data_IF_737980252807
#
_entry.id   IF_737980252807
#
_cell.length_a   1.000
_cell.length_b   1.000
_cell.length_c   1.000
_cell.angle_alpha   90.00
_cell.angle_beta   90.00
_cell.angle_gamma   90.00
#
_symmetry.space_group_name_H-M   'P 1'
#
loop_
_entity.id
_entity.type
_entity.pdbx_description
1 polymer ?
#
# COMPACT_ATOMS: atom_id res chain seq x y z
N UNK A 1 31.62 51.81 -12.30
CA UNK A 1 31.87 53.72 -12.85
C UNK A 1 33.61 53.66 -12.36
N UNK A 2 33.92 53.26 -11.42
CA UNK A 2 35.39 53.80 -10.64
C UNK A 2 36.60 52.43 -10.76
N UNK A 3 35.94 50.97 -11.82
CA UNK A 3 36.72 50.12 -11.99
C UNK A 3 37.35 50.31 -13.67
N UNK A 4 36.49 50.91 -14.34
CA UNK A 4 36.77 51.23 -15.40
C UNK A 4 37.65 52.47 -15.59
N UNK A 5 37.17 53.38 -15.16
CA UNK A 5 38.25 54.17 -15.12
C UNK A 5 39.71 54.42 -14.50
N UNK A 6 39.67 53.15 -13.30
CA UNK A 6 40.89 52.75 -13.55
C UNK A 6 41.69 52.19 -14.31
N UNK A 7 40.90 51.09 -15.30
CA UNK A 7 41.64 50.75 -16.54
C UNK A 7 41.97 51.21 -17.57
N UNK A 8 41.24 52.27 -17.90
CA UNK A 8 41.61 53.05 -18.81
C UNK A 8 42.91 54.40 -18.41
N UNK A 9 43.27 54.82 -16.99
CA UNK A 9 44.70 55.38 -16.95
C UNK A 9 45.74 54.49 -16.86
N UNK A 10 45.24 52.97 -16.63
CA UNK A 10 46.80 51.92 -17.16
C UNK A 10 46.94 51.94 -17.92
N UNK A 11 45.84 51.84 -19.36
CA UNK A 11 46.49 52.19 -20.77
C UNK A 11 47.20 53.32 -21.10
N UNK A 12 47.11 54.77 -20.50
CA UNK A 12 47.92 55.81 -20.70
C UNK A 12 48.63 55.94 -19.72
N UNK A 13 49.83 55.09 -19.09
CA UNK A 13 51.09 55.27 -18.41
C UNK A 13 51.05 56.22 -17.56
N UNK A 14 49.87 57.13 -17.07
CA UNK A 14 50.17 58.37 -15.62
C UNK A 14 50.89 57.43 -14.85
N UNK A 15 51.96 57.91 -14.28
CA UNK A 15 52.89 57.56 -13.08
C UNK A 15 51.96 57.56 -12.25
N UNK A 16 51.80 56.51 -11.62
CA UNK A 16 51.18 56.08 -10.14
C UNK A 16 50.37 55.28 -10.43
N UNK A 17 49.57 55.02 -11.83
CA UNK A 17 48.85 54.09 -11.71
C UNK A 17 48.77 52.54 -11.22
N UNK A 18 50.04 52.28 -11.19
CA UNK A 18 50.60 50.55 -10.82
C UNK A 18 50.37 50.84 -9.47
N UNK A 19 50.96 51.86 -8.60
CA UNK A 19 50.35 50.98 -7.24
C UNK A 19 48.90 51.42 -7.04
N UNK A 20 48.08 52.27 -7.51
CA UNK A 20 46.45 52.15 -7.40
C UNK A 20 45.77 50.98 -7.68
N UNK A 21 46.33 50.47 -8.80
CA UNK A 21 45.87 49.34 -9.02
C UNK A 21 46.17 48.00 -8.32
N UNK A 22 47.33 47.80 -7.84
CA UNK A 22 48.29 47.29 -6.91
C UNK A 22 47.28 46.97 -5.27
N UNK A 23 46.82 48.31 -4.73
CA UNK A 23 45.93 48.26 -4.22
C UNK A 23 45.07 48.07 -3.73
N UNK A 24 44.03 48.75 -5.01
CA UNK A 24 42.71 48.20 -5.24
C UNK A 24 42.49 46.59 -5.10
N UNK A 25 43.82 45.77 -6.02
CA UNK A 25 43.69 44.39 -5.73
C UNK A 25 43.80 43.95 -4.51
N UNK A 26 44.54 44.44 -4.19
CA UNK A 26 45.11 44.08 -2.66
C UNK A 26 43.83 43.97 -1.37
N UNK A 27 42.96 44.68 -1.36
CA UNK A 27 42.06 44.74 -0.60
C UNK A 27 40.64 44.33 -1.46
N UNK A 28 40.52 44.46 -2.73
CA UNK A 28 39.65 43.00 -3.17
C UNK A 28 39.82 41.89 -2.41
N UNK A 29 41.32 41.15 -2.78
CA UNK A 29 41.64 39.90 -2.43
C UNK A 29 41.25 39.79 -0.74
N UNK A 30 41.76 40.62 -0.13
CA UNK A 30 41.24 40.78 1.59
C UNK A 30 40.14 40.53 1.65
N UNK A 31 38.84 41.51 1.16
CA UNK A 31 38.01 41.08 1.04
C UNK A 31 37.00 40.07 0.50
N UNK A 32 36.91 39.49 -0.66
CA UNK A 32 36.66 37.79 -1.26
C UNK A 32 37.56 36.96 -0.85
N UNK A 33 38.61 36.80 -0.02
CA UNK A 33 39.21 35.36 0.28
C UNK A 33 38.46 34.79 1.44
N UNK A 34 38.51 36.30 2.43
CA UNK A 34 37.57 35.58 3.72
C UNK A 34 35.35 35.25 3.31
N UNK A 35 35.37 36.07 2.38
CA UNK A 35 33.96 35.52 2.24
C UNK A 35 33.88 34.32 1.06
N UNK A 36 34.30 34.32 0.52
CA UNK A 36 34.40 33.09 -0.49
C UNK A 36 34.65 31.82 0.75
N UNK A 37 35.59 31.95 1.58
CA UNK A 37 35.90 30.95 2.77
C UNK A 37 34.89 30.75 3.53
N UNK A 38 34.31 31.86 4.37
CA UNK A 38 32.95 31.60 4.79
C UNK A 38 31.59 31.08 4.01
N UNK A 39 31.56 31.54 2.58
CA UNK A 39 30.64 30.89 2.09
C UNK A 39 30.54 29.44 1.93
N UNK A 40 31.63 29.24 1.69
CA UNK A 40 32.26 27.81 1.34
C UNK A 40 31.63 26.63 2.86
N UNK A 41 31.97 27.03 4.28
CA UNK A 41 31.75 26.52 5.24
C UNK A 41 30.28 26.73 5.68
N UNK A 42 30.07 27.71 5.44
CA UNK A 42 28.41 27.73 5.59
C UNK A 42 27.86 26.91 4.69
N UNK A 43 28.28 26.95 3.37
CA UNK A 43 27.66 25.99 1.97
C UNK A 43 27.97 24.27 3.01
N UNK A 44 28.77 24.03 3.05
CA UNK A 44 28.72 22.78 3.51
C UNK A 44 28.17 22.29 4.39
N UNK A 45 27.95 23.04 5.71
CA UNK A 45 27.40 23.31 7.22
C UNK A 45 25.73 23.14 6.56
N UNK A 46 25.50 24.31 6.07
CA UNK A 46 23.94 24.02 5.16
C UNK A 46 23.49 22.99 4.44
N UNK A 47 24.29 21.99 4.23
CA UNK A 47 24.05 21.34 2.67
C UNK A 47 24.13 19.72 3.60
N UNK A 48 24.98 19.59 4.99
CA UNK A 48 25.16 18.16 5.63
C UNK A 48 24.06 18.82 6.47
N UNK A 49 23.93 19.85 7.37
CA UNK A 49 23.03 19.91 8.48
C UNK A 49 21.36 19.44 7.20
N UNK A 50 20.56 19.86 6.38
CA UNK A 50 19.24 19.71 6.08
C UNK A 50 19.07 18.08 5.62
N UNK A 51 20.70 17.83 4.49
CA UNK A 51 20.36 16.36 4.02
C UNK A 51 20.42 15.28 5.17
N UNK A 52 21.23 15.43 6.41
CA UNK A 52 20.93 14.72 7.77
C UNK A 52 19.70 14.27 8.66
N UNK A 53 18.90 16.23 8.58
CA UNK A 53 17.83 15.91 9.39
C UNK A 53 16.72 16.07 8.25
N UNK A 54 16.54 15.86 7.16
CA UNK A 54 15.69 15.79 6.11
C UNK A 54 15.79 14.68 6.15
N UNK A 55 16.38 13.70 5.61
CA UNK A 55 16.44 12.08 5.27
C UNK A 55 15.89 11.49 6.62
N UNK A 56 16.64 11.78 8.29
CA UNK A 56 15.95 11.13 9.28
C UNK A 56 14.34 11.21 9.49
N UNK A 57 14.21 12.51 9.44
CA UNK A 57 12.17 12.94 9.44
C UNK A 57 11.44 12.20 8.17
N UNK A 58 12.08 12.35 7.42
CA UNK A 58 11.50 11.53 6.09
C UNK A 58 11.25 9.73 6.32
N UNK A 59 12.10 9.18 6.57
CA UNK A 59 12.25 7.69 6.83
C UNK A 59 11.58 7.47 8.19
N UNK A 60 11.30 8.05 8.95
CA UNK A 60 10.54 7.81 10.07
C UNK A 60 9.15 8.49 10.16
N UNK A 61 8.87 8.96 9.29
CA UNK A 61 7.68 9.49 8.83
C UNK A 61 6.88 8.74 7.30
N UNK A 62 7.71 7.85 6.44
CA UNK A 62 7.53 6.94 6.13
C UNK A 62 7.42 5.20 6.64
N UNK A 63 8.14 5.18 7.78
CA UNK A 63 8.31 4.30 8.55
C UNK A 63 6.48 4.21 9.22
N UNK A 64 5.75 4.97 9.81
CA UNK A 64 4.79 5.16 10.26
C UNK A 64 3.44 5.39 9.66
N UNK A 65 3.93 5.91 8.65
CA UNK A 65 2.95 5.51 7.34
C UNK A 65 2.76 3.94 6.76
N UNK A 66 3.70 3.62 6.55
CA UNK A 66 4.09 1.86 6.55
C UNK A 66 3.09 0.89 7.63
N UNK A 67 3.32 1.43 8.52
CA UNK A 67 3.09 0.55 9.85
C UNK A 67 1.36 0.63 9.63
N UNK A 68 0.93 2.32 9.49
CA UNK A 68 -0.32 2.60 9.69
C UNK A 68 -1.24 1.88 8.10
N UNK A 69 -0.68 1.71 6.91
CA UNK A 69 -1.02 0.90 6.09
C UNK A 69 -0.98 -0.75 6.23
N UNK A 70 -0.18 -1.28 7.09
CA UNK A 70 0.10 -2.49 7.54
C UNK A 70 -0.99 -2.77 8.35
N UNK A 71 -1.21 -2.11 9.25
CA UNK A 71 -2.15 -2.27 10.52
C UNK A 71 -4.12 -1.95 9.69
N UNK A 72 -3.91 -0.97 8.60
CA UNK A 72 -5.31 -0.94 8.21
C UNK A 72 -5.60 -1.83 7.17
N UNK A 73 -4.62 -2.91 6.59
CA UNK A 73 -4.88 -3.83 5.35
C UNK A 73 -4.86 -5.18 6.55
N UNK A 74 -4.22 -5.17 7.87
CA UNK A 74 -4.17 -6.53 8.47
C UNK A 74 -6.06 -6.41 9.27
N UNK A 75 -6.33 -5.16 9.54
CA UNK A 75 -7.77 -4.92 10.18
C UNK A 75 -8.97 -5.30 9.35
N UNK A 76 -8.44 -4.68 7.95
CA UNK A 76 -9.76 -5.31 6.78
C UNK A 76 -9.40 -6.49 6.66
N UNK A 77 -8.77 -7.39 6.74
CA UNK A 77 -8.49 -8.94 6.59
C UNK A 77 -9.45 -9.63 7.68
N UNK A 78 -8.76 -8.98 8.85
CA UNK A 78 -9.43 -9.13 10.15
C UNK A 78 -11.16 -8.73 10.35
N UNK A 79 -11.65 -8.30 9.85
CA UNK A 79 -13.12 -8.69 9.54
C UNK A 79 -13.75 -9.03 8.63
N UNK A 80 -13.41 -9.09 7.12
CA UNK A 80 -13.34 -9.81 6.49
C UNK A 80 -13.60 -11.18 6.74
N UNK A 81 -12.49 -12.20 6.94
CA UNK A 81 -12.44 -13.24 7.95
C UNK A 81 -13.29 -13.71 8.94
N UNK A 82 -13.75 -12.59 9.76
CA UNK A 82 -14.38 -12.73 10.79
C UNK A 82 -15.76 -13.25 10.44
N UNK A 83 -16.46 -11.95 9.24
CA UNK A 83 -17.71 -11.99 8.59
C UNK A 83 -17.55 -14.02 7.84
N UNK A 84 -16.67 -14.20 7.51
CA UNK A 84 -17.24 -15.27 6.63
C UNK A 84 -16.93 -16.49 7.84
N UNK A 85 -16.17 -16.53 8.98
CA UNK A 85 -16.31 -17.35 10.10
C UNK A 85 -17.67 -17.50 10.44
N UNK A 86 -18.49 -16.08 11.00
CA UNK A 86 -19.70 -16.22 11.27
C UNK A 86 -20.55 -16.86 10.32
N UNK A 87 -20.72 -16.49 8.94
CA UNK A 87 -21.42 -17.00 8.25
C UNK A 87 -20.77 -18.82 8.21
N UNK A 88 -19.85 -19.26 7.96
CA UNK A 88 -19.69 -20.45 7.91
C UNK A 88 -20.78 -21.13 9.65
N UNK A 89 -20.38 -20.52 10.90
CA UNK A 89 -21.42 -20.77 12.04
C UNK A 89 -22.64 -20.93 11.65
N UNK A 90 -23.10 -19.71 10.79
CA UNK A 90 -24.79 -19.74 10.83
C UNK A 90 -24.95 -21.15 9.82
N UNK A 91 -24.27 -21.47 8.96
CA UNK A 91 -24.43 -22.48 7.71
C UNK A 91 -23.96 -23.90 9.11
N UNK A 92 -23.70 -24.15 9.97
CA UNK A 92 -23.24 -25.43 10.92
C UNK A 92 -24.22 -25.43 11.69
N UNK A 93 -24.69 -24.39 12.42
CA UNK A 93 -25.62 -24.32 13.14
C UNK A 93 -27.36 -24.30 12.48
N UNK A 94 -27.50 -24.57 11.20
CA UNK A 94 -28.73 -24.53 10.97
C UNK A 94 -28.86 -25.96 10.33
N UNK A 95 -27.66 -26.59 10.22
CA UNK A 95 -27.54 -27.62 9.37
C UNK A 95 -28.00 -27.41 7.99
N UNK A 96 -27.63 -26.54 7.68
CA UNK A 96 -27.70 -25.94 5.80
C UNK A 96 -26.79 -26.81 4.73
N UNK A 97 -25.91 -27.71 4.97
CA UNK A 97 -25.40 -28.32 4.98
C UNK A 97 -25.87 -29.57 3.73
N UNK A 98 -27.14 -29.90 4.41
CA UNK A 98 -27.51 -31.20 3.59
C UNK A 98 -28.37 -30.24 2.26
N UNK A 99 -28.68 -31.34 1.81
CA UNK A 99 -29.15 -31.40 0.42
C UNK A 99 -30.43 -30.56 0.42
N UNK A 100 -31.41 -31.12 1.53
CA UNK A 100 -33.16 -30.20 2.09
C UNK A 100 -33.00 -28.85 2.16
N UNK A 101 -31.85 -28.45 2.48
CA UNK A 101 -32.10 -27.16 3.14
C UNK A 101 -31.45 -26.35 1.78
N UNK A 102 -30.85 -26.40 0.59
CA UNK A 102 -30.69 -25.96 -0.22
C UNK A 102 -31.30 -24.28 -0.11
N UNK A 103 -32.40 -24.50 -0.29
CA UNK A 103 -33.31 -23.16 -0.73
C UNK A 103 -33.09 -22.45 0.61
N UNK A 104 -33.07 -22.72 1.72
CA UNK A 104 -32.87 -22.45 3.03
C UNK A 104 -31.43 -21.57 3.16
N UNK A 105 -30.24 -22.36 2.26
CA UNK A 105 -28.95 -21.87 2.25
C UNK A 105 -29.04 -20.55 1.48
N UNK A 106 -29.67 -20.95 0.14
CA UNK A 106 -29.00 -19.50 -0.92
C UNK A 106 -30.11 -18.55 -0.57
N UNK A 107 -31.20 -18.08 0.61
CA UNK A 107 -31.92 -17.47 1.26
C UNK A 107 -31.21 -16.72 2.11
N UNK A 108 -30.25 -17.47 3.12
CA UNK A 108 -28.86 -17.13 3.99
C UNK A 108 -27.99 -16.50 2.89
N UNK A 109 -27.60 -16.61 2.42
CA UNK A 109 -26.22 -16.27 1.59
C UNK A 109 -26.80 -14.60 1.21
N UNK A 110 -27.86 -14.97 0.82
CA UNK A 110 -28.47 -13.53 -0.12
C UNK A 110 -28.76 -12.02 0.86
N UNK A 111 -29.20 -12.83 2.00
CA UNK A 111 -29.24 -12.30 3.66
C UNK A 111 -28.23 -11.80 4.20
N UNK A 112 -26.95 -12.56 4.01
CA UNK A 112 -25.78 -12.17 4.76
C UNK A 112 -24.65 -11.26 3.87
N UNK A 113 -24.84 -11.16 2.27
CA UNK A 113 -24.38 -10.35 1.24
C UNK A 113 -24.79 -8.75 1.51
N UNK A 114 -25.94 -9.03 1.67
CA UNK A 114 -26.56 -7.64 2.28
C UNK A 114 -26.43 -7.06 3.73
N UNK A 115 -26.41 -7.87 4.48
CA UNK A 115 -26.40 -7.40 5.83
C UNK A 115 -24.84 -7.24 6.19
N UNK A 116 -23.73 -7.49 5.61
CA UNK A 116 -22.31 -7.75 5.53
C UNK A 116 -21.71 -6.71 4.58
N UNK A 117 -23.06 -6.39 3.90
CA UNK A 117 -22.03 -5.58 2.75
C UNK A 117 -20.44 -5.95 1.83
N UNK A 118 -21.46 -7.32 1.45
CA UNK A 118 -20.02 -8.02 0.74
C UNK A 118 -20.50 -8.02 -1.00
N UNK A 119 -19.51 -7.76 -1.60
CA UNK A 119 -19.10 -8.31 -3.07
C UNK A 119 -19.92 -9.54 -3.34
N UNK A 120 -19.87 -10.55 -2.67
CA UNK A 120 -20.24 -11.97 -2.77
C UNK A 120 -20.00 -12.96 -2.22
N UNK A 121 -20.78 -14.09 -1.98
CA UNK A 121 -20.25 -15.66 -1.67
C UNK A 121 -20.40 -16.55 -2.89
N UNK A 122 -19.64 -17.28 -2.23
CA UNK A 122 -19.96 -18.45 -3.20
C UNK A 122 -19.62 -20.10 -2.23
N UNK A 123 -20.61 -20.62 -2.30
CA UNK A 123 -20.44 -22.30 -1.80
C UNK A 123 -20.31 -23.74 -2.78
N UNK A 124 -18.98 -23.81 -2.62
CA UNK A 124 -18.92 -25.38 -3.40
C UNK A 124 -18.88 -26.33 -2.17
N UNK A 125 -19.15 -27.51 -2.93
CA UNK A 125 -18.99 -28.91 -2.52
C UNK A 125 -17.72 -29.46 -2.27
N UNK A 126 -17.45 -30.54 -1.29
CA UNK A 126 -16.02 -30.93 -1.57
C UNK A 126 -15.66 -31.35 -2.98
N UNK A 127 -16.53 -31.64 -4.02
CA UNK A 127 -15.93 -32.41 -5.45
C UNK A 127 -15.92 -30.89 -6.32
N UNK A 128 -15.63 -29.57 -6.01
CA UNK A 128 -15.86 -28.25 -6.35
C UNK A 128 -16.75 -27.67 -7.23
N UNK A 129 -18.14 -28.46 -6.71
CA UNK A 129 -19.53 -27.97 -7.74
C UNK A 129 -20.11 -27.03 -6.32
N UNK A 130 -20.26 -25.84 -7.56
CA UNK A 130 -21.37 -25.14 -6.65
C UNK A 130 -22.49 -25.53 -6.36
N UNK A 131 -22.54 -25.04 -5.17
CA UNK A 131 -23.99 -25.59 -4.25
C UNK A 131 -25.09 -23.97 -4.18
N UNK A 132 -24.61 -22.98 -4.33
CA UNK A 132 -24.96 -21.81 -4.02
C UNK A 132 -24.01 -20.58 -4.12
N UNK A 133 -24.72 -19.49 -4.57
CA UNK A 133 -24.19 -18.36 -4.87
C UNK A 133 -24.73 -17.04 -4.85
N UNK A 134 -24.41 -15.89 -4.16
CA UNK A 134 -24.97 -14.65 -4.45
C UNK A 134 -23.78 -13.67 -4.49
N UNK A 135 -23.72 -13.00 -6.00
CA UNK A 135 -22.95 -11.80 -6.44
C UNK A 135 -23.23 -10.80 -6.61
N UNK A 136 -22.43 -9.65 -6.66
CA UNK A 136 -22.90 -8.52 -6.94
C UNK A 136 -22.51 -8.45 -8.57
N UNK A 137 -23.87 -8.07 -9.02
CA UNK A 137 -24.09 -8.29 -10.73
C UNK A 137 -23.16 -7.27 -11.40
N UNK A 138 -22.38 -6.28 -11.03
CA UNK A 138 -21.15 -5.71 -11.24
C UNK A 138 -20.21 -6.12 -11.37
N UNK A 139 -19.78 -7.39 -10.74
CA UNK A 139 -18.67 -8.07 -10.50
C UNK A 139 -18.87 -9.55 -11.33
N UNK A 140 -20.20 -10.17 -12.23
CA UNK A 140 -19.81 -11.37 -12.25
C UNK A 140 -18.93 -11.05 -13.60
N UNK A 141 -18.82 -10.26 -14.41
CA UNK A 141 -17.87 -10.05 -15.71
C UNK A 141 -16.54 -9.92 -15.19
N UNK A 142 -15.79 -10.22 -14.18
CA UNK A 142 -14.71 -10.29 -13.47
C UNK A 142 -14.60 -11.48 -13.06
N UNK A 143 -15.39 -12.14 -12.22
CA UNK A 143 -15.41 -13.03 -10.97
C UNK A 143 -14.70 -14.44 -12.64
N UNK A 144 -15.30 -14.39 -13.23
CA UNK A 144 -14.47 -15.45 -14.34
C UNK A 144 -13.42 -15.61 -14.30
N UNK A 145 -12.49 -14.35 -14.37
CA UNK A 145 -11.12 -14.54 -14.00
C UNK A 145 -10.38 -14.82 -12.81
N UNK A 146 -11.28 -15.14 -12.19
CA UNK A 146 -10.64 -15.43 -10.36
C UNK A 146 -10.15 -17.11 -10.54
N UNK A 147 -9.43 -17.65 -9.97
CA UNK A 147 -9.11 -18.89 -10.32
C UNK A 147 -9.16 -19.39 -8.47
N UNK A 148 -10.59 -19.46 -8.77
CA UNK A 148 -11.29 -20.45 -6.92
C UNK A 148 -10.65 -21.46 -7.19
N UNK A 149 -10.57 -22.15 -7.65
CA UNK A 149 -9.99 -23.68 -7.71
C UNK A 149 -9.14 -23.65 -7.09
N UNK A 150 -7.77 -22.82 -7.30
CA UNK A 150 -6.32 -22.48 -6.32
C UNK A 150 -6.53 -22.17 -4.94
N UNK A 151 -7.43 -21.19 -5.04
CA UNK A 151 -7.40 -20.73 -3.70
C UNK A 151 -8.00 -21.57 -2.93
N UNK A 152 -9.18 -22.65 -3.00
CA UNK A 152 -9.88 -23.95 -2.62
C UNK A 152 -8.69 -25.02 -1.92
N UNK A 153 -8.19 -25.31 -3.03
CA UNK A 153 -6.82 -25.73 -2.71
C UNK A 153 -6.20 -26.12 -1.85
N UNK A 154 -5.45 -24.92 -1.86
CA UNK A 154 -4.52 -24.00 -0.73
C UNK A 154 -5.38 -24.14 0.59
N UNK A 155 -6.78 -23.99 0.65
CA UNK A 155 -7.35 -24.23 1.70
C UNK A 155 -8.06 -25.40 2.35
N UNK A 156 -7.19 -26.62 1.79
CA UNK A 156 -7.64 -27.95 1.96
C UNK A 156 -6.69 -28.20 3.62
N UNK A 157 -6.06 -27.69 3.18
CA UNK A 157 -5.00 -28.71 4.80
C UNK A 157 -5.36 -27.67 6.22
N UNK A 158 -6.81 -27.03 6.29
CA UNK A 158 -7.87 -26.46 7.27
C UNK A 158 -7.38 -25.05 7.14
N UNK A 159 -6.99 -24.45 7.11
CA UNK A 159 -6.26 -22.93 7.02
C UNK A 159 -7.05 -22.05 6.29
N UNK A 160 -7.02 -20.76 6.60
CA UNK A 160 -7.95 -19.60 6.04
C UNK A 160 -7.46 -19.77 4.63
N UNK A 161 -7.53 -19.39 3.61
CA UNK A 161 -6.99 -18.36 2.54
C UNK A 161 -7.27 -17.30 2.34
N UNK A 162 -6.29 -16.49 2.50
CA UNK A 162 -6.81 -14.91 1.59
C UNK A 162 -6.23 -14.52 0.71
N UNK A 163 -6.42 -14.03 -0.34
CA UNK A 163 -6.44 -13.42 -1.68
C UNK A 163 -6.80 -11.99 -2.22
N UNK A 164 -6.17 -11.10 -2.32
CA UNK A 164 -6.54 -10.20 -2.95
C UNK A 164 -6.57 -9.71 -4.69
N UNK A 165 -7.75 -9.65 -5.14
CA UNK A 165 -7.54 -9.53 -6.65
C UNK A 165 -7.86 -8.16 -6.85
N UNK A 166 -7.56 -7.71 -8.16
CA UNK A 166 -7.16 -6.37 -8.93
C UNK A 166 -7.96 -6.53 -9.98
N UNK A 167 -9.19 -5.94 -10.67
CA UNK A 167 -9.59 -5.47 -11.53
C UNK A 167 -9.31 -4.39 -12.10
N UNK A 168 -9.58 -3.78 -13.09
CA UNK A 168 -9.39 -2.21 -13.75
C UNK A 168 -9.98 -1.32 -12.87
N UNK A 169 -10.92 -1.89 -12.42
CA UNK A 169 -12.28 -1.13 -11.32
C UNK A 169 -12.19 -1.29 -10.26
N UNK A 170 -12.34 -2.11 -9.79
CA UNK A 170 -12.38 -2.95 -8.59
C UNK A 170 -11.24 -3.53 -8.09
N UNK A 171 -11.11 -3.53 -6.13
CA UNK A 171 -10.28 -3.89 -5.33
C UNK A 171 -11.55 -5.04 -4.62
N UNK A 172 -10.95 -6.16 -4.76
CA UNK A 172 -11.59 -7.24 -3.85
C UNK A 172 -10.75 -8.31 -3.41
N UNK A 173 -11.38 -8.75 -1.80
CA UNK A 173 -10.32 -9.69 -1.40
C UNK A 173 -11.09 -11.07 -1.74
N UNK A 174 -10.88 -11.92 -1.43
CA UNK A 174 -11.60 -13.41 -1.65
C UNK A 174 -11.14 -14.23 -0.49
N UNK A 175 -11.62 -14.78 0.33
CA UNK A 175 -11.08 -15.29 1.42
C UNK A 175 -12.00 -16.55 1.11
N UNK A 176 -11.14 -17.87 1.14
CA UNK A 176 -11.81 -19.35 1.20
C UNK A 176 -11.49 -20.06 2.20
N UNK A 177 -12.47 -20.43 2.84
CA UNK A 177 -12.62 -21.20 4.36
C UNK A 177 -12.87 -22.39 4.21
N UNK A 178 -12.19 -23.90 4.86
CA UNK A 178 -13.17 -24.59 4.70
C UNK A 178 -14.62 -24.76 5.41
N UNK A 179 -15.47 -25.38 4.89
CA UNK A 179 -16.70 -25.83 5.89
C UNK A 179 -17.22 -27.47 6.29
N UNK A 180 -16.53 -27.63 7.72
CA UNK A 180 -16.40 -28.71 8.06
C UNK A 180 -17.47 -29.29 9.18
N UNK A 181 -17.65 -30.57 9.36
CA UNK A 181 -18.58 -31.14 9.73
C UNK A 181 -18.07 -32.01 10.74
N UNK A 182 -18.90 -32.73 12.14
CA UNK A 182 -18.26 -33.70 12.63
C UNK A 182 -18.70 -35.10 12.52
N UNK A 183 -18.19 -35.59 11.89
CA UNK A 183 -19.10 -36.92 11.62
C UNK A 183 -18.42 -38.50 12.08
N UNK A 184 -18.90 -39.01 13.46
CA UNK A 184 -18.25 -40.22 13.77
C UNK A 184 -17.60 -39.71 14.88
N UNK A 185 -17.03 -38.36 15.37
CA UNK A 185 -15.90 -37.73 16.12
C UNK A 185 -14.86 -37.34 15.37
N UNK A 186 -15.06 -37.59 14.36
CA UNK A 186 -14.49 -36.71 13.38
C UNK A 186 -14.00 -35.90 12.77
N UNK A 187 -13.63 -34.68 12.29
CA UNK A 187 -13.56 -33.14 11.92
C UNK A 187 -13.30 -33.99 9.65
N UNK A 188 -14.59 -33.85 9.50
CA UNK A 188 -14.36 -33.94 8.16
C UNK A 188 -15.07 -32.64 7.16
N UNK A 189 -14.18 -32.40 5.81
CA UNK A 189 -14.53 -30.97 5.17
C UNK A 189 -15.69 -31.95 4.27
N UNK A 190 -17.15 -30.96 4.72
CA UNK A 190 -17.88 -31.15 3.24
C UNK A 190 -17.87 -30.11 2.34
N UNK A 191 -17.30 -28.97 2.47
CA UNK A 191 -17.47 -27.94 1.39
C UNK A 191 -16.40 -26.58 1.65
N UNK A 192 -16.65 -25.38 0.72
CA UNK A 192 -15.64 -24.65 0.65
C UNK A 192 -16.90 -23.18 0.57
N UNK A 193 -16.40 -22.33 1.66
CA UNK A 193 -16.97 -21.08 1.29
C UNK A 193 -16.09 -20.09 1.12
N UNK A 194 -16.41 -19.14 0.03
CA UNK A 194 -15.67 -18.38 -0.76
C UNK A 194 -16.49 -17.01 -0.58
N UNK A 195 -16.03 -15.78 0.21
CA UNK A 195 -16.54 -14.58 0.37
C UNK A 195 -15.52 -13.61 -0.42
N UNK A 196 -16.42 -12.35 -1.25
CA UNK A 196 -15.87 -11.42 -1.97
C UNK A 196 -16.11 -10.56 -1.14
N UNK A 197 -14.78 -9.20 -0.56
CA UNK A 197 -15.22 -8.29 0.06
C UNK A 197 -14.74 -6.99 -0.56
N UNK A 198 -15.29 -6.16 -0.90
CA UNK A 198 -14.81 -5.32 -1.50
C UNK A 198 -14.27 -4.14 -0.66
N UNK A 199 -13.11 -3.63 -1.42
CA UNK A 199 -12.17 -2.86 -0.53
C UNK A 199 -12.38 -1.50 -1.12
N UNK A 200 -12.83 -0.40 -0.43
CA UNK A 200 -12.25 1.11 -0.92
C UNK A 200 -11.64 1.20 -1.52
N UNK A 201 -11.87 1.75 -2.76
CA UNK A 201 -10.39 2.04 -3.92
C UNK A 201 -9.96 2.71 -3.78
N UNK A 202 -10.60 4.23 -3.29
CA UNK A 202 -9.58 5.00 -1.87
C UNK A 202 -8.51 4.65 -1.33
N UNK A 203 -8.42 3.45 -0.49
CA UNK A 203 -7.97 3.28 0.89
C UNK A 203 -7.07 2.48 0.36
N UNK A 204 -7.24 1.14 -0.50
CA UNK A 204 -6.43 0.19 -0.93
C UNK A 204 -5.29 1.10 -2.06
N UNK A 205 -5.90 2.20 -2.78
CA UNK A 205 -4.97 2.95 -3.46
C UNK A 205 -4.24 3.41 -2.60
N UNK A 206 -4.21 3.97 -1.38
CA UNK A 206 -3.16 4.86 -0.51
C UNK A 206 -2.22 4.38 0.02
N UNK A 207 -2.85 3.12 0.65
CA UNK A 207 -1.96 1.82 0.75
C UNK A 207 -0.57 1.81 -0.24
N UNK A 208 -1.01 1.48 -1.14
CA UNK A 208 -0.15 0.88 -2.20
C UNK A 208 1.13 2.22 -2.72
N UNK A 209 0.30 3.46 -3.14
CA UNK A 209 0.95 4.07 -2.52
C UNK A 209 1.99 4.60 -1.83
N UNK A 210 1.62 4.51 -0.32
CA UNK A 210 2.51 4.71 0.52
C UNK A 210 3.70 3.14 0.71
N UNK A 211 3.12 2.25 -0.15
CA UNK A 211 4.20 1.45 -0.36
C UNK A 211 5.39 1.32 -1.37
N UNK A 212 4.89 2.12 -2.23
CA UNK A 212 5.76 2.29 -3.33
C UNK A 212 6.11 3.42 -2.96
N UNK A 213 6.00 4.25 -2.54
CA UNK A 213 6.73 5.90 -1.74
C UNK A 213 8.06 5.27 -0.71
N UNK A 214 7.71 3.97 0.01
CA UNK A 214 8.78 3.86 0.81
C UNK A 214 9.95 2.48 0.10
N UNK A 215 9.68 2.06 -0.77
CA UNK A 215 10.03 0.97 -1.70
C UNK A 215 11.18 2.02 -2.32
N UNK A 216 10.28 2.88 -3.15
CA UNK A 216 11.55 4.19 -4.01
C UNK A 216 12.63 4.52 -2.89
N UNK A 217 12.04 5.29 -1.97
CA UNK A 217 12.89 5.81 -0.88
C UNK A 217 14.35 4.95 -0.64
N UNK A 218 13.64 3.85 0.00
CA UNK A 218 14.64 2.59 0.32
C UNK A 218 15.56 2.38 -0.81
N UNK A 219 15.09 2.47 -1.98
CA UNK A 219 16.36 2.26 -3.23
C UNK A 219 16.99 3.33 -3.56
N UNK A 220 16.83 4.65 -2.60
CA UNK A 220 17.70 6.21 -3.25
C UNK A 220 18.66 6.19 -1.58
N UNK A 221 18.52 5.64 -0.88
CA UNK A 221 19.01 5.72 0.37
C UNK A 221 19.92 4.53 0.73
#
# INVERSE_FOLDING_TARGET
RNLVKVYNERKSKIIGSKFQTKLIIAFLILALVPSILLFMVASKLFTFSIGNWFNLRTEQTLQYSMDIARNYYSEFENRAVSKTKNIEHFIKSRDLYLKENRQHLQTLIQNKVAEYNLAGIIIYDNNLKEIASEIDSSLLSHSSKINYRNLIQKSIDGEKVTEVYMTQKERFMVIAVPLTQIVNKEVTIWGYILTLTSADKNSLSHVETIKKTYEDYKQQS
#
